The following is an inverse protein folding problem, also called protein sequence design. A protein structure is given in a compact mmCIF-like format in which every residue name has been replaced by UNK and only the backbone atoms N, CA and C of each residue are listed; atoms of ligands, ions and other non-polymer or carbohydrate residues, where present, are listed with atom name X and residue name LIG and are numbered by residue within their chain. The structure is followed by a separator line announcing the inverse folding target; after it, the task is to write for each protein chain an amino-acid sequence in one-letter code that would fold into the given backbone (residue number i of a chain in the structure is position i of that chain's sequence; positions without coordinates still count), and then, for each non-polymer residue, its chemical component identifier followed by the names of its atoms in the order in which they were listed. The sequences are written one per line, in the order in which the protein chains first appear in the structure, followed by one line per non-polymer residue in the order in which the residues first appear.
data_IF_395414643364
#
_entry.id   IF_395414643364
#
_cell.length_a   1.000
_cell.length_b   1.000
_cell.length_c   1.000
_cell.angle_alpha   90.00
_cell.angle_beta   90.00
_cell.angle_gamma   90.00
#
_symmetry.space_group_name_H-M   'P 1'
#
loop_
_entity.id
_entity.type
_entity.pdbx_description
1 polymer ?
#
# COMPACT_ATOMS: atom_id res chain seq x y z
N UNK A 1 30.21 -46.50 -56.19
CA UNK A 1 31.64 -47.04 -55.51
C UNK A 1 32.53 -45.91 -54.39
N UNK A 2 32.83 -45.95 -53.54
CA UNK A 2 34.20 -45.55 -53.12
C UNK A 2 34.19 -44.12 -53.06
N UNK A 3 34.62 -43.30 -51.84
CA UNK A 3 35.20 -43.07 -50.59
C UNK A 3 35.36 -42.22 -49.63
N UNK A 4 35.01 -41.77 -48.85
CA UNK A 4 36.27 -41.75 -47.55
C UNK A 4 37.44 -41.09 -48.25
N UNK A 5 37.92 -39.77 -47.45
CA UNK A 5 38.32 -39.28 -46.35
C UNK A 5 39.42 -39.06 -45.80
N UNK A 6 39.62 -38.08 -44.86
CA UNK A 6 40.79 -38.21 -43.67
C UNK A 6 42.03 -37.65 -43.92
N UNK A 7 42.73 -36.85 -42.87
CA UNK A 7 44.18 -36.98 -42.43
C UNK A 7 45.02 -36.07 -43.18
N UNK A 8 45.88 -35.18 -42.66
CA UNK A 8 46.77 -35.34 -41.55
C UNK A 8 47.50 -34.28 -41.09
N UNK A 9 47.21 -33.50 -40.44
CA UNK A 9 48.82 -33.00 -39.37
C UNK A 9 49.57 -32.89 -39.81
N UNK A 10 49.93 -31.18 -39.69
CA UNK A 10 51.48 -30.50 -38.90
C UNK A 10 53.01 -30.63 -39.76
N UNK A 11 53.55 -29.68 -39.76
CA UNK A 11 54.47 -28.98 -39.76
C UNK A 11 54.70 -27.28 -39.18
N UNK A 12 55.71 -26.90 -38.52
CA UNK A 12 55.81 -26.28 -37.16
C UNK A 12 56.44 -25.15 -37.63
N UNK A 13 56.92 -24.79 -36.36
CA UNK A 13 57.82 -23.29 -35.61
C UNK A 13 56.71 -21.82 -35.55
N UNK A 14 56.76 -21.34 -35.10
CA UNK A 14 57.75 -20.84 -33.45
C UNK A 14 56.82 -19.91 -32.72
N UNK A 15 56.96 -19.84 -31.51
CA UNK A 15 56.80 -18.89 -30.43
C UNK A 15 57.16 -18.08 -30.04
N UNK A 16 56.60 -16.85 -29.63
CA UNK A 16 57.19 -15.51 -28.87
C UNK A 16 56.08 -14.97 -28.20
N UNK A 17 56.29 -14.13 -26.99
CA UNK A 17 55.06 -14.14 -25.96
C UNK A 17 54.43 -12.22 -26.46
N UNK A 18 53.38 -12.34 -25.81
CA UNK A 18 52.60 -11.32 -25.22
C UNK A 18 53.32 -10.19 -25.28
N UNK A 19 52.23 -8.68 -24.78
CA UNK A 19 52.72 -7.86 -23.89
C UNK A 19 52.69 -6.34 -24.88
N UNK A 20 51.91 -5.51 -24.69
CA UNK A 20 51.74 -3.95 -24.78
C UNK A 20 50.75 -3.56 -26.30
N UNK A 21 50.04 -2.43 -25.56
CA UNK A 21 49.98 -1.76 -24.28
C UNK A 21 48.66 -0.32 -24.36
N UNK A 22 47.74 -0.21 -23.71
CA UNK A 22 46.93 0.43 -23.57
C UNK A 22 46.84 1.33 -23.21
N UNK A 23 47.22 2.23 -24.15
CA UNK A 23 47.43 4.02 -23.77
C UNK A 23 46.49 4.66 -22.91
N UNK A 24 47.22 5.19 -21.91
CA UNK A 24 46.87 7.20 -21.57
C UNK A 24 45.90 7.15 -20.30
N UNK A 25 46.47 7.07 -19.30
CA UNK A 25 46.06 8.13 -17.91
C UNK A 25 47.30 9.37 -18.09
N UNK A 26 46.77 10.10 -18.00
CA UNK A 26 47.41 11.28 -18.08
C UNK A 26 47.41 12.64 -16.36
N UNK A 27 48.55 12.04 -15.63
CA UNK A 27 49.28 12.91 -15.08
C UNK A 27 49.01 13.08 -13.39
N UNK A 28 49.92 13.05 -12.45
CA UNK A 28 49.41 13.92 -11.70
C UNK A 28 50.59 13.64 -10.05
N UNK A 29 51.28 12.59 -9.89
CA UNK A 29 51.96 12.66 -8.42
C UNK A 29 53.24 13.43 -8.67
N UNK A 30 53.00 14.42 -7.74
CA UNK A 30 54.28 14.95 -7.19
C UNK A 30 55.23 14.78 -6.43
N UNK A 31 56.15 14.03 -6.20
CA UNK A 31 57.10 14.20 -5.31
C UNK A 31 58.39 15.02 -5.50
N UNK A 32 58.47 15.85 -4.64
CA UNK A 32 59.84 17.10 -4.04
C UNK A 32 59.59 17.53 -3.20
N UNK A 33 59.61 17.73 -1.87
CA UNK A 33 60.30 18.31 -1.24
C UNK A 33 61.19 20.06 -1.45
N UNK A 34 59.75 20.56 -0.22
CA UNK A 34 60.96 21.94 0.40
C UNK A 34 59.91 22.17 1.75
N UNK A 35 60.79 21.83 3.12
CA UNK A 35 60.52 22.05 4.24
C UNK A 35 60.54 23.83 4.48
N UNK A 36 59.25 24.20 5.26
CA UNK A 36 58.86 25.62 6.22
C UNK A 36 58.07 24.90 7.08
N UNK A 37 58.37 24.55 8.43
CA UNK A 37 59.21 25.55 9.62
C UNK A 37 57.86 26.29 9.94
N UNK A 38 57.16 25.81 11.54
CA UNK A 38 56.75 26.61 12.26
C UNK A 38 55.22 26.66 12.42
N UNK A 39 54.77 25.94 13.67
CA UNK A 39 53.58 26.91 14.51
C UNK A 39 53.03 25.96 14.77
N UNK A 40 52.77 25.82 16.00
CA UNK A 40 51.77 25.66 17.49
C UNK A 40 50.31 26.06 17.16
N UNK A 41 49.55 25.30 17.29
CA UNK A 41 47.90 25.81 17.74
C UNK A 41 46.78 24.63 18.14
N UNK A 42 46.46 24.73 19.62
CA UNK A 42 45.63 23.48 19.81
C UNK A 42 44.58 24.57 19.54
N UNK A 43 43.28 23.67 19.45
CA UNK A 43 42.05 23.75 19.00
C UNK A 43 40.83 22.58 18.55
N UNK A 44 39.69 22.94 19.81
CA UNK A 44 38.46 22.06 19.74
C UNK A 44 37.87 22.06 18.44
N UNK A 45 37.11 21.00 17.93
CA UNK A 45 35.47 21.25 17.26
C UNK A 45 35.24 20.02 16.09
N UNK A 46 33.75 19.49 17.05
CA UNK A 46 32.99 19.38 16.53
C UNK A 46 32.51 18.04 15.79
N UNK A 47 32.01 16.79 16.36
CA UNK A 47 31.55 16.11 15.63
C UNK A 47 30.91 15.72 14.77
N UNK A 48 30.55 14.79 13.92
CA UNK A 48 29.22 14.68 13.47
C UNK A 48 28.54 12.95 13.07
N UNK A 49 27.97 12.62 14.17
CA UNK A 49 27.28 11.72 14.49
C UNK A 49 26.03 11.29 13.81
N UNK A 50 26.26 11.34 12.56
CA UNK A 50 25.08 10.87 11.64
C UNK A 50 24.60 9.03 12.24
N UNK A 51 23.60 9.15 12.89
CA UNK A 51 22.55 7.91 12.84
C UNK A 51 21.33 8.13 14.05
N UNK A 52 20.13 8.29 13.08
CA UNK A 52 18.87 8.51 13.60
C UNK A 52 18.59 7.80 14.56
N UNK A 53 18.11 8.67 15.69
CA UNK A 53 17.24 8.06 16.35
C UNK A 53 15.65 8.30 15.69
N UNK A 54 14.92 6.89 16.06
CA UNK A 54 13.74 6.66 15.93
C UNK A 54 12.83 8.07 16.54
N UNK A 55 12.22 8.91 15.59
CA UNK A 55 10.86 10.06 16.26
C UNK A 55 9.86 9.03 17.19
N UNK A 56 10.60 9.51 18.46
CA UNK A 56 9.56 9.18 19.25
C UNK A 56 8.47 10.18 19.05
N UNK A 57 7.18 9.76 18.86
CA UNK A 57 6.42 10.90 18.40
C UNK A 57 6.26 12.09 19.51
N UNK A 58 7.12 12.98 19.45
CA UNK A 58 7.58 14.09 20.19
C UNK A 58 5.95 14.87 20.43
N UNK A 59 5.62 14.56 21.69
CA UNK A 59 4.66 15.31 22.43
C UNK A 59 4.77 16.48 22.78
N UNK A 60 3.93 17.41 22.16
CA UNK A 60 3.97 18.91 21.52
C UNK A 60 3.57 19.53 22.83
N UNK A 61 4.97 20.11 23.11
CA UNK A 61 4.80 21.38 24.47
C UNK A 61 4.74 22.52 23.84
N UNK A 62 3.38 23.16 24.17
CA UNK A 62 2.95 24.67 23.46
C UNK A 62 4.32 25.54 25.12
N UNK A 63 4.86 26.22 24.15
CA UNK A 63 5.92 27.05 24.53
C UNK A 63 5.03 28.95 24.57
N UNK A 64 3.92 28.91 24.07
CA UNK A 64 3.47 30.15 24.05
C UNK A 64 1.99 30.13 24.72
N UNK A 65 1.18 31.04 24.72
CA UNK A 65 0.02 31.37 26.14
C UNK A 65 -1.12 30.36 25.08
N UNK A 66 -0.89 31.06 23.91
CA UNK A 66 -1.86 30.63 23.00
C UNK A 66 -2.12 28.90 22.67
N UNK A 67 -0.90 28.73 22.95
CA UNK A 67 -0.77 26.77 22.54
C UNK A 67 -1.30 26.17 23.88
N UNK A 68 -0.97 26.76 25.14
CA UNK A 68 -0.96 26.62 26.64
C UNK A 68 -3.03 26.04 26.55
N UNK A 69 -3.58 27.45 25.94
CA UNK A 69 -5.11 27.02 26.25
C UNK A 69 -5.61 26.35 25.07
N UNK A 70 -5.05 25.78 24.04
CA UNK A 70 -5.32 25.08 23.17
C UNK A 70 -5.41 23.66 23.66
N UNK A 71 -4.04 23.77 24.18
CA UNK A 71 -3.10 21.94 24.42
C UNK A 71 -4.81 21.85 26.13
N UNK A 72 -4.94 22.74 26.35
CA UNK A 72 -5.48 22.28 27.91
C UNK A 72 -6.93 22.62 27.48
N UNK A 73 -7.57 22.51 26.47
CA UNK A 73 -9.07 22.38 25.84
C UNK A 73 -9.72 23.76 25.79
N UNK A 74 -9.00 24.46 26.39
CA UNK A 74 -9.79 26.00 27.22
C UNK A 74 -10.31 26.76 25.82
N UNK A 75 -9.35 26.80 24.52
CA UNK A 75 -10.35 26.97 23.05
C UNK A 75 -10.47 26.09 22.19
N UNK A 76 -11.56 25.88 21.79
CA UNK A 76 -12.58 24.62 21.40
C UNK A 76 -12.12 24.89 19.38
N UNK A 77 -12.38 25.96 19.13
CA UNK A 77 -12.21 26.12 17.53
C UNK A 77 -10.97 27.44 17.12
N UNK A 78 -10.36 26.79 16.07
CA UNK A 78 -9.53 28.10 15.28
C UNK A 78 -10.41 29.29 15.20
N UNK A 79 -11.75 29.59 14.91
CA UNK A 79 -12.32 30.48 14.30
C UNK A 79 -12.38 31.13 15.20
N UNK A 80 -12.22 30.70 17.05
CA UNK A 80 -12.22 31.64 18.08
C UNK A 80 -11.02 32.49 18.21
N UNK A 81 -10.03 32.01 17.75
CA UNK A 81 -8.17 32.60 17.81
C UNK A 81 -8.55 33.72 16.70
N UNK A 82 -9.08 33.76 15.27
CA UNK A 82 -9.58 34.52 14.39
C UNK A 82 -10.35 35.33 14.79
N UNK A 83 -11.83 35.11 15.86
CA UNK A 83 -12.45 36.20 16.34
C UNK A 83 -11.06 37.36 16.80
N UNK A 84 -10.15 37.21 17.85
CA UNK A 84 -9.66 38.09 18.69
C UNK A 84 -8.49 38.25 18.06
N UNK A 85 -8.25 38.06 16.32
CA UNK A 85 -7.01 38.03 15.96
C UNK A 85 -5.53 37.58 16.52
N UNK A 86 -5.70 36.70 17.19
CA UNK A 86 -4.48 36.12 17.89
C UNK A 86 -3.67 35.94 17.07
N UNK A 87 -2.03 36.33 17.04
CA UNK A 87 -1.51 35.80 16.27
C UNK A 87 -0.76 34.34 16.36
N UNK A 88 -0.62 33.42 15.66
CA UNK A 88 -0.87 31.97 15.74
C UNK A 88 0.89 31.69 15.46
N UNK A 89 1.61 31.33 16.43
CA UNK A 89 3.47 31.56 16.49
C UNK A 89 4.05 29.93 16.16
N UNK A 90 2.93 29.08 16.56
CA UNK A 90 3.42 27.45 16.69
C UNK A 90 2.10 26.58 15.78
N UNK A 91 2.63 25.76 14.72
CA UNK A 91 2.12 24.85 13.79
C UNK A 91 1.07 24.03 14.13
N UNK A 92 1.94 23.66 15.44
CA UNK A 92 0.61 22.41 16.13
C UNK A 92 -0.35 22.76 16.53
N UNK A 93 -0.65 24.22 16.58
CA UNK A 93 -2.10 24.75 16.98
C UNK A 93 -2.78 24.07 16.45
N UNK A 94 -2.34 24.20 14.84
CA UNK A 94 -3.59 24.43 13.73
C UNK A 94 -3.62 23.01 13.32
N UNK A 95 -2.27 21.99 13.51
CA UNK A 95 -2.60 20.24 13.43
C UNK A 95 -3.65 20.42 14.28
N UNK A 96 -3.14 20.52 15.28
CA UNK A 96 -4.65 19.90 17.12
C UNK A 96 -5.84 19.83 16.49
N UNK A 97 -6.14 21.39 15.49
CA UNK A 97 -7.48 21.53 15.31
C UNK A 97 -7.96 20.82 14.31
N UNK A 98 -7.00 20.75 13.15
CA UNK A 98 -7.35 20.04 12.22
C UNK A 98 -7.62 18.63 12.00
N UNK A 99 -6.55 18.27 13.11
CA UNK A 99 -6.49 16.47 13.07
C UNK A 99 -7.83 15.94 13.67
N UNK A 100 -8.80 17.18 14.02
CA UNK A 100 -10.08 16.47 14.85
C UNK A 100 -11.12 15.74 13.89
N UNK A 101 -11.04 16.54 13.09
CA UNK A 101 -12.29 16.43 11.78
C UNK A 101 -11.41 15.19 10.67
N UNK A 102 -10.19 15.41 10.47
CA UNK A 102 -9.64 14.04 10.07
C UNK A 102 -9.86 13.16 10.42
N UNK A 103 -9.84 12.75 12.10
CA UNK A 103 -10.14 11.66 12.64
C UNK A 103 -11.47 10.86 12.76
N UNK A 104 -12.51 11.94 12.26
CA UNK A 104 -14.30 11.42 12.26
C UNK A 104 -14.28 11.51 10.81
N UNK A 105 -13.19 12.00 9.92
CA UNK A 105 -13.66 11.23 8.31
C UNK A 105 -12.74 10.34 8.26
N UNK A 106 -11.71 9.52 8.67
CA UNK A 106 -11.22 8.38 9.00
C UNK A 106 -12.20 7.30 9.72
N UNK A 107 -12.44 7.54 11.08
CA UNK A 107 -13.42 6.71 11.37
C UNK A 107 -15.16 6.25 10.08
N UNK A 108 -15.40 7.05 9.91
CA UNK A 108 -16.24 7.09 8.64
C UNK A 108 -16.13 6.29 7.59
N UNK A 109 -15.29 6.35 6.93
CA UNK A 109 -14.79 5.87 6.09
C UNK A 109 -14.25 4.41 6.11
N UNK A 110 -13.95 4.07 7.62
CA UNK A 110 -13.62 2.64 7.94
C UNK A 110 -14.71 2.09 7.93
N UNK A 111 -16.19 2.79 8.38
CA UNK A 111 -17.06 2.23 8.94
C UNK A 111 -17.70 1.74 7.27
N UNK A 112 -17.79 2.71 6.56
CA UNK A 112 -18.47 2.72 5.09
C UNK A 112 -17.64 1.21 4.51
N UNK A 113 -16.11 1.38 4.44
CA UNK A 113 -15.23 -0.23 3.94
C UNK A 113 -16.06 -1.09 4.55
N UNK A 114 -16.01 -1.51 5.68
CA UNK A 114 -16.70 -2.39 6.21
C UNK A 114 -17.81 -3.05 5.80
N UNK A 115 -18.95 -2.08 5.50
CA UNK A 115 -19.74 -2.08 5.10
C UNK A 115 -19.73 -2.58 3.62
N UNK A 116 -18.79 -2.00 2.33
CA UNK A 116 -18.71 -2.64 1.34
C UNK A 116 -18.03 -4.10 1.03
N UNK A 117 -17.47 -4.48 1.90
CA UNK A 117 -16.67 -6.17 1.68
C UNK A 117 -17.44 -6.55 0.63
N UNK A 118 -16.78 -6.79 -0.37
CA UNK A 118 -16.94 -7.84 -1.17
C UNK A 118 -15.83 -8.96 -1.59
N UNK A 119 -16.47 -10.35 -1.79
CA UNK A 119 -15.80 -11.48 -1.76
C UNK A 119 -14.72 -11.56 -3.34
N UNK A 120 -13.73 -12.23 -3.03
CA UNK A 120 -12.94 -11.91 -3.99
C UNK A 120 -12.38 -13.51 -4.59
N UNK A 121 -12.66 -13.76 -5.90
CA UNK A 121 -12.59 -15.19 -6.25
C UNK A 121 -10.74 -15.02 -6.77
N UNK A 122 -10.18 -16.41 -6.25
CA UNK A 122 -8.78 -16.60 -6.40
C UNK A 122 -8.84 -17.99 -7.68
N UNK A 123 -8.09 -17.86 -8.43
CA UNK A 123 -7.74 -18.89 -9.41
C UNK A 123 -6.27 -19.79 -9.71
N UNK A 124 -6.10 -20.13 -10.68
CA UNK A 124 -5.09 -20.81 -11.40
C UNK A 124 -4.33 -19.89 -12.55
N UNK A 125 -3.08 -19.69 -12.74
CA UNK A 125 -2.91 -19.59 -14.23
C UNK A 125 -2.97 -20.73 -14.91
N UNK A 126 -2.52 -21.54 -14.70
CA UNK A 126 -3.07 -23.12 -15.39
C UNK A 126 -3.44 -24.15 -14.57
N UNK A 127 -2.33 -25.30 -14.31
CA UNK A 127 -2.28 -26.15 -13.26
C UNK A 127 -2.64 -25.99 -12.02
N UNK A 128 -4.11 -26.42 -11.43
CA UNK A 128 -4.56 -26.49 -10.38
C UNK A 128 -3.25 -26.80 -9.12
N UNK A 129 -2.36 -26.67 -8.85
CA UNK A 129 -1.71 -27.04 -8.09
C UNK A 129 -1.79 -26.23 -6.67
N UNK A 130 -1.41 -26.91 -5.53
CA UNK A 130 -1.69 -26.24 -4.47
C UNK A 130 -2.84 -25.28 -4.25
N UNK A 131 -2.55 -23.88 -3.54
CA UNK A 131 -4.06 -23.00 -3.08
C UNK A 131 -4.13 -22.07 -4.17
N UNK A 132 -4.89 -21.87 -4.52
CA UNK A 132 -5.26 -20.39 -5.82
C UNK A 132 -4.75 -19.36 -5.31
N UNK A 133 -3.67 -18.92 -6.27
CA UNK A 133 -3.08 -17.84 -6.00
C UNK A 133 -2.61 -16.72 -6.71
N UNK A 134 -3.49 -16.46 -8.02
CA UNK A 134 -3.82 -15.01 -8.97
C UNK A 134 -5.50 -15.01 -9.72
N UNK A 135 -5.69 -14.43 -10.41
CA UNK A 135 -6.99 -14.24 -10.53
C UNK A 135 -7.46 -15.02 -11.55
N UNK A 136 -8.91 -15.71 -11.33
CA UNK A 136 -9.02 -16.75 -12.58
C UNK A 136 -9.23 -16.15 -14.05
N UNK A 137 -9.18 -14.82 -14.32
CA UNK A 137 -9.66 -14.61 -15.92
C UNK A 137 -9.29 -13.10 -15.59
N UNK A 138 -9.25 -12.68 -17.29
CA UNK A 138 -8.67 -11.46 -17.04
C UNK A 138 -10.02 -10.51 -16.83
N UNK A 139 -10.17 -9.67 -16.05
CA UNK A 139 -10.62 -9.01 -15.06
C UNK A 139 -10.66 -7.45 -15.59
N UNK A 140 -11.24 -6.73 -15.84
CA UNK A 140 -11.63 -5.14 -16.13
C UNK A 140 -12.30 -4.38 -15.23
N UNK A 141 -12.15 -3.78 -14.66
CA UNK A 141 -12.40 -2.48 -13.75
C UNK A 141 -12.50 -0.87 -14.63
N UNK A 142 -13.82 -0.17 -14.23
CA UNK A 142 -13.69 0.97 -14.49
C UNK A 142 -14.20 2.10 -13.74
N UNK A 143 -13.76 3.49 -13.58
CA UNK A 143 -13.79 4.34 -12.88
C UNK A 143 -13.57 5.66 -13.39
N UNK A 144 -14.62 6.20 -14.67
CA UNK A 144 -14.04 7.62 -15.08
C UNK A 144 -13.68 7.71 -15.95
N UNK A 145 -12.11 8.24 -16.34
CA UNK A 145 -11.33 7.55 -17.80
C UNK A 145 -10.34 6.47 -17.04
N UNK A 146 -10.25 5.84 -16.11
CA UNK A 146 -9.65 4.94 -15.54
C UNK A 146 -10.17 3.80 -16.10
N UNK A 147 -8.82 2.73 -15.93
CA UNK A 147 -9.44 1.55 -16.85
C UNK A 147 -8.00 0.49 -15.90
N UNK A 148 -8.32 -0.15 -15.52
CA UNK A 148 -7.44 -1.18 -14.39
C UNK A 148 -7.77 -2.81 -15.32
N UNK A 149 -6.73 -3.47 -15.82
CA UNK A 149 -6.85 -4.70 -15.93
C UNK A 149 -6.02 -6.04 -15.16
N UNK A 150 -6.90 -6.54 -14.46
CA UNK A 150 -5.99 -7.70 -13.83
C UNK A 150 -5.48 -8.79 -14.85
N UNK A 151 -4.38 -9.52 -14.97
CA UNK A 151 -4.16 -10.10 -16.10
C UNK A 151 -3.83 -11.78 -15.04
N UNK A 152 -3.88 -12.85 -15.10
CA UNK A 152 -3.60 -13.84 -14.35
C UNK A 152 -1.77 -14.36 -14.68
N UNK A 153 -1.65 -14.66 -14.01
CA UNK A 153 0.05 -14.76 -13.59
C UNK A 153 0.95 -15.77 -12.92
N UNK A 154 1.83 -16.68 -13.53
CA UNK A 154 2.16 -17.86 -13.24
C UNK A 154 2.39 -17.16 -11.18
N UNK A 155 3.05 -18.77 -10.71
CA UNK A 155 3.44 -18.55 -9.05
C UNK A 155 4.69 -18.66 -9.20
N UNK A 156 4.76 -17.60 -8.37
CA UNK A 156 5.79 -16.74 -8.01
C UNK A 156 6.37 -14.99 -8.62
N UNK A 157 5.50 -14.91 -9.80
CA UNK A 157 5.56 -13.56 -10.38
C UNK A 157 6.01 -12.25 -9.35
N UNK A 158 5.17 -12.67 -8.29
CA UNK A 158 4.00 -11.47 -7.42
C UNK A 158 3.53 -10.26 -7.76
N UNK A 159 2.95 -9.61 -7.44
CA UNK A 159 2.22 -8.38 -7.81
C UNK A 159 2.99 -7.65 -8.34
N UNK A 160 2.70 -7.41 -10.06
CA UNK A 160 3.48 -6.32 -10.83
C UNK A 160 2.55 -4.96 -10.98
N UNK A 161 2.57 -4.18 -10.31
CA UNK A 161 1.31 -2.78 -10.15
C UNK A 161 2.31 -1.97 -9.88
N UNK A 162 1.23 -0.65 -9.81
CA UNK A 162 1.68 0.63 -9.01
C UNK A 162 1.34 0.38 -7.53
N UNK A 163 1.89 1.15 -6.55
CA UNK A 163 1.72 0.70 -5.08
C UNK A 163 0.49 1.19 -4.74
N UNK A 164 -0.71 1.86 -5.58
CA UNK A 164 -1.98 1.95 -5.00
C UNK A 164 -2.85 0.49 -5.42
N UNK A 165 -2.93 -0.09 -6.51
CA UNK A 165 -3.23 -1.29 -6.92
C UNK A 165 -2.61 -2.36 -6.19
N UNK A 166 -1.43 -2.25 -5.68
CA UNK A 166 -0.76 -3.56 -5.27
C UNK A 166 -1.48 -3.58 -3.68
N UNK A 167 -1.52 -2.38 -2.94
CA UNK A 167 -2.13 -2.74 -1.58
C UNK A 167 -3.26 -3.23 -1.59
N UNK A 168 -4.40 -2.91 -2.53
CA UNK A 168 -5.60 -3.32 -2.82
C UNK A 168 -5.82 -5.29 -3.10
N UNK A 169 -4.50 -5.57 -4.31
CA UNK A 169 -4.36 -6.30 -4.35
C UNK A 169 -3.84 -7.72 -3.45
N UNK A 170 -3.05 -7.08 -2.27
CA UNK A 170 -2.50 -7.32 -1.62
C UNK A 170 -3.23 -7.83 -0.02
N UNK A 171 -4.48 -7.08 -0.14
CA UNK A 171 -5.40 -6.75 0.98
C UNK A 171 -6.45 -8.05 0.54
N UNK A 172 -6.46 -8.44 -0.58
CA UNK A 172 -7.69 -9.36 -1.24
C UNK A 172 -7.17 -10.78 -1.22
N UNK A 173 -5.57 -10.51 -1.05
CA UNK A 173 -5.03 -12.29 -1.10
C UNK A 173 -4.66 -12.33 -1.88
N UNK A 174 -4.49 -11.96 -3.17
CA UNK A 174 -3.70 -12.36 -4.21
C UNK A 174 -2.27 -12.09 -4.04
N UNK A 175 -1.75 -13.08 -4.96
CA UNK A 175 -0.06 -13.24 -4.72
C UNK A 175 0.33 -13.12 -6.00
N UNK A 176 -0.13 -13.41 -7.12
CA UNK A 176 0.40 -13.37 -8.43
C UNK A 176 -0.85 -12.49 -9.36
N UNK A 177 0.04 -11.66 -9.64
CA UNK A 177 -1.12 -10.60 -10.78
C UNK A 177 0.27 -9.93 -11.95
N UNK A 178 -0.41 -9.97 -13.00
CA UNK A 178 -0.19 -8.62 -13.81
C UNK A 178 -1.12 -7.78 -13.76
N UNK A 179 -1.00 -6.63 -13.73
CA UNK A 179 -2.16 -5.43 -13.86
C UNK A 179 -1.51 -4.17 -15.19
N UNK A 180 -2.74 -3.71 -15.67
CA UNK A 180 -2.21 -2.95 -16.69
C UNK A 180 -3.30 -1.51 -16.61
N UNK A 181 -3.02 -0.57 -16.46
CA UNK A 181 -3.72 1.01 -16.20
C UNK A 181 -4.01 1.64 -17.49
N UNK A 182 -5.07 2.04 -18.44
CA UNK A 182 -5.29 3.20 -19.28
C UNK A 182 -5.97 4.15 -18.39
N UNK A 183 -5.70 5.15 -18.72
CA UNK A 183 -6.24 6.81 -18.79
C UNK A 183 -5.77 7.57 -17.27
N UNK A 184 -5.88 8.74 -16.81
CA UNK A 184 -5.39 9.18 -15.72
C UNK A 184 -5.19 8.35 -13.95
N UNK A 185 -4.77 7.66 -14.43
CA UNK A 185 -3.91 6.89 -13.05
C UNK A 185 -3.07 8.06 -11.87
N UNK A 186 -3.29 9.34 -12.20
CA UNK A 186 -2.46 10.21 -11.11
C UNK A 186 -4.12 10.41 -10.25
N UNK A 187 -4.98 9.93 -10.53
CA UNK A 187 -6.07 10.24 -9.81
C UNK A 187 -6.58 9.26 -8.48
N UNK A 188 -5.81 8.61 -7.22
CA UNK A 188 -5.88 8.07 -6.75
C UNK A 188 -6.98 7.40 -6.52
N UNK A 189 -7.77 8.37 -6.16
CA UNK A 189 -9.97 7.75 -5.69
C UNK A 189 -10.19 6.91 -6.93
N UNK A 190 -10.38 7.53 -8.27
CA UNK A 190 -10.73 6.66 -9.11
C UNK A 190 -10.20 5.58 -9.71
N UNK A 191 -8.48 5.61 -9.32
CA UNK A 191 -7.89 4.50 -9.81
C UNK A 191 -8.03 3.39 -8.70
N UNK A 192 -8.07 3.47 -7.12
CA UNK A 192 -8.48 2.96 -6.26
C UNK A 192 -9.97 2.02 -6.41
N UNK A 193 -10.69 2.76 -6.88
CA UNK A 193 -12.25 2.62 -7.19
C UNK A 193 -12.08 1.40 -8.53
N UNK A 194 -11.40 2.04 -9.74
CA UNK A 194 -11.82 1.05 -10.78
C UNK A 194 -10.74 -0.28 -10.72
N UNK A 195 -9.80 -0.31 -9.07
CA UNK A 195 -9.14 -1.72 -8.80
C UNK A 195 -10.58 -2.20 -7.88
N UNK A 196 -11.07 -1.74 -7.11
CA UNK A 196 -11.83 -2.63 -6.36
C UNK A 196 -13.21 -2.85 -7.33
N UNK A 197 -13.34 -2.26 -8.16
CA UNK A 197 -14.21 -2.70 -9.47
C UNK A 197 -14.09 -4.17 -10.34
N UNK A 198 -12.74 -3.87 -10.33
CA UNK A 198 -11.99 -5.24 -10.94
C UNK A 198 -12.06 -6.60 -10.08
N UNK A 199 -11.72 -6.09 -9.37
CA UNK A 199 -11.81 -7.27 -8.47
C UNK A 199 -13.41 -7.83 -7.96
N UNK A 200 -14.21 -6.82 -7.40
CA UNK A 200 -15.61 -7.24 -7.35
C UNK A 200 -16.11 -7.99 -8.49
N UNK A 201 -15.95 -8.13 -9.74
CA UNK A 201 -16.39 -8.74 -11.22
C UNK A 201 -15.41 -9.96 -11.42
N UNK A 202 -14.71 -10.43 -10.19
CA UNK A 202 -13.76 -11.73 -10.15
C UNK A 202 -15.22 -12.79 -10.13
N UNK A 203 -15.98 -12.79 -9.29
CA UNK A 203 -17.23 -13.54 -9.27
C UNK A 203 -18.33 -13.70 -10.55
N UNK A 204 -18.06 -12.32 -11.18
CA UNK A 204 -18.91 -11.70 -12.05
C UNK A 204 -19.16 -12.66 -13.61
N UNK A 205 -17.97 -13.47 -13.51
CA UNK A 205 -17.34 -14.38 -14.73
C UNK A 205 -18.14 -15.60 -14.05
N UNK A 206 -18.96 -16.08 -15.02
CA UNK A 206 -19.16 -17.32 -15.23
C UNK A 206 -18.22 -18.51 -15.81
N UNK A 207 -17.84 -19.23 -14.89
CA UNK A 207 -16.52 -20.23 -15.35
C UNK A 207 -17.03 -21.59 -15.65
N UNK A 208 -16.42 -22.61 -16.38
CA UNK A 208 -17.46 -24.22 -16.43
C UNK A 208 -17.29 -24.33 -15.25
N UNK A 209 -16.84 -23.90 -14.10
CA UNK A 209 -17.11 -24.79 -13.25
C UNK A 209 -17.65 -24.35 -12.15
N UNK A 210 -18.78 -23.37 -12.49
CA UNK A 210 -19.71 -22.90 -11.96
C UNK A 210 -21.34 -23.33 -12.85
N UNK A 211 -20.85 -23.75 -13.62
CA UNK A 211 -22.15 -24.22 -14.83
C UNK A 211 -23.18 -24.86 -14.23
N UNK A 212 -22.73 -26.01 -13.54
CA UNK A 212 -23.78 -26.78 -12.58
C UNK A 212 -25.29 -26.31 -12.00
N UNK A 213 -26.19 -26.72 -12.52
CA UNK A 213 -27.41 -26.01 -11.91
C UNK A 213 -27.24 -25.60 -10.51
N UNK A 214 -27.64 -24.29 -9.94
CA UNK A 214 -27.78 -24.08 -8.61
C UNK A 214 -28.94 -24.77 -7.98
N UNK A 215 -28.84 -25.55 -7.18
CA UNK A 215 -29.38 -26.32 -6.08
C UNK A 215 -30.15 -24.66 -5.34
N UNK A 216 -31.38 -24.31 -5.51
CA UNK A 216 -32.60 -23.60 -4.65
C UNK A 216 -32.76 -24.29 -3.32
N UNK A 217 -31.84 -23.54 -2.32
CA UNK A 217 -32.39 -24.27 -0.73
C UNK A 217 -33.22 -22.52 -0.16
N UNK A 218 -33.97 -22.62 0.38
CA UNK A 218 -34.64 -21.78 1.69
C UNK A 218 -34.16 -20.64 1.85
N UNK A 219 -34.70 -19.14 1.88
CA UNK A 219 -33.60 -18.27 1.85
C UNK A 219 -33.62 -18.10 4.42
N UNK A 220 -32.72 -18.43 4.75
CA UNK A 220 -32.47 -18.11 6.12
C UNK A 220 -33.56 -17.15 6.63
N UNK A 221 -33.99 -16.10 6.04
CA UNK A 221 -35.48 -15.47 6.50
C UNK A 221 -36.40 -16.48 6.25
N UNK A 222 -36.71 -17.06 5.61
CA UNK A 222 -37.57 -18.11 5.38
C UNK A 222 -37.73 -19.37 6.45
N UNK A 223 -36.52 -19.79 6.70
CA UNK A 223 -36.59 -20.79 7.65
C UNK A 223 -36.21 -20.71 9.11
N UNK A 224 -35.78 -19.07 9.60
CA UNK A 224 -35.86 -18.53 10.99
C UNK A 224 -37.31 -17.42 11.14
N UNK A 225 -38.42 -17.68 9.88
CA UNK A 225 -39.44 -16.63 10.50
C UNK A 225 -40.26 -16.95 11.62
N UNK A 226 -40.25 -17.90 12.23
CA UNK A 226 -40.76 -18.22 13.15
C UNK A 226 -39.67 -17.74 14.57
N UNK A 227 -38.27 -17.89 14.53
CA UNK A 227 -37.48 -17.31 15.86
C UNK A 227 -37.40 -15.68 15.60
N UNK A 228 -37.26 -15.58 14.24
CA UNK A 228 -37.74 -13.17 14.47
C UNK A 228 -38.91 -13.37 14.67
N UNK A 229 -40.22 -13.63 14.37
CA UNK A 229 -41.33 -13.18 15.42
C UNK A 229 -41.31 -13.27 16.60
N UNK A 230 -40.83 -14.21 17.36
CA UNK A 230 -40.72 -14.76 18.59
C UNK A 230 -39.48 -13.43 19.29
N UNK A 231 -38.34 -13.06 18.96
CA UNK A 231 -37.73 -12.47 19.20
C UNK A 231 -37.64 -11.01 19.23
N UNK A 232 -38.37 -10.14 17.88
CA UNK A 232 -38.89 -9.00 17.49
C UNK A 232 -39.96 -8.06 18.68
N UNK A 233 -40.93 -8.89 18.83
CA UNK A 233 -42.03 -8.22 19.82
C UNK A 233 -41.68 -7.91 20.95
N UNK A 234 -40.61 -8.18 21.90
CA UNK A 234 -40.54 -8.64 23.05
C UNK A 234 -39.57 -6.78 22.94
N UNK A 235 -38.73 -6.46 22.48
CA UNK A 235 -37.96 -4.94 22.56
C UNK A 235 -38.86 -3.75 22.24
N UNK A 236 -40.08 -3.95 21.17
CA UNK A 236 -40.88 -2.90 21.25
C UNK A 236 -42.25 -2.74 22.62
N UNK A 237 -42.31 -3.99 23.56
CA UNK A 237 -43.35 -4.12 24.54
C UNK A 237 -42.85 -2.74 25.54
N UNK A 238 -41.49 -3.60 25.61
CA UNK A 238 -40.72 -2.52 26.93
C UNK A 238 -40.55 -0.93 26.63
N UNK A 239 -41.43 -0.47 25.54
CA UNK A 239 -40.68 0.80 25.71
C UNK A 239 -42.62 1.35 26.06
N UNK A 240 -43.57 1.06 25.76
CA UNK A 240 -44.97 1.68 25.86
C UNK A 240 -45.47 1.07 26.95
N UNK A 241 -44.69 0.37 28.40
CA UNK A 241 -45.56 0.61 29.25
C UNK A 241 -45.22 1.63 30.49
N UNK A 242 -45.75 2.67 31.35
CA UNK A 242 -44.85 3.31 31.82
C UNK A 242 -45.37 2.43 33.56
N UNK A 243 -45.88 1.45 33.34
CA UNK A 243 -46.49 0.94 34.68
C UNK A 243 -45.67 -0.41 35.26
N UNK A 244 -44.39 -0.50 35.13
CA UNK A 244 -43.46 -1.86 36.12
C UNK A 244 -42.54 -0.95 36.78
N UNK A 245 -42.36 -1.51 38.27
CA UNK A 245 -41.60 -1.02 39.58
C UNK A 245 -40.56 -2.01 39.23
N UNK A 246 -39.35 -1.63 39.51
CA UNK A 246 -38.15 -1.98 39.52
C UNK A 246 -37.53 -3.42 39.98
N UNK A 247 -37.44 -4.31 39.26
CA UNK A 247 -36.80 -5.55 40.62
C UNK A 247 -35.68 -5.30 41.26
N UNK A 248 -35.78 -5.77 42.86
CA UNK A 248 -35.14 -5.96 43.39
C UNK A 248 -33.72 -6.37 42.87
#
# INVERSE_FOLDING_TARGET
MTSRGSSSRNKDHQMADNAGDRGGFRGGFGDRGRGRGRGRGRGRGRGRGARGGKSEDKEWIPVTKLGRLVKDMKIKSLEEIYLYSLPIKESEIIDFFLASEVATAIRGAIILAKLSIVPVRRGYWGNKIGKPHTVPCKVTGRCGSVLVRLIPAPRGTGIVSAPVPKKLLTMAGIDDCYTSARGCTATLGNFAKATFDAISKTYSYLTPDLWKETVFTKSPYQEFTDHLAKTHTRVSVQRDNPDMPPSS
#
